data_IF_278205052912
#
_entry.id   IF_278205052912
#
_cell.length_a   1.000
_cell.length_b   1.000
_cell.length_c   1.000
_cell.angle_alpha   90.00
_cell.angle_beta   90.00
_cell.angle_gamma   90.00
#
_symmetry.space_group_name_H-M   'P 1'
#
loop_
_entity.id
_entity.type
_entity.pdbx_description
1 polymer ?
#
# COMPACT_ATOMS: atom_id res chain seq x y z
N UNK A 1 -3.62 -14.84 -4.30
CA UNK A 1 -2.51 -13.98 -4.65
C UNK A 1 -2.53 -13.65 -5.60
N UNK A 2 -3.27 -12.39 -6.20
CA UNK A 2 -3.21 -11.82 -7.77
C UNK A 2 -1.45 -11.87 -8.13
N UNK A 3 -0.98 -11.49 -7.24
CA UNK A 3 0.61 -11.20 -7.36
C UNK A 3 1.34 -12.40 -7.87
N UNK A 4 1.36 -13.85 -7.25
CA UNK A 4 1.64 -15.05 -7.55
C UNK A 4 1.34 -15.39 -9.02
N UNK A 5 -0.23 -14.97 -8.89
CA UNK A 5 -0.45 -15.36 -10.52
C UNK A 5 -0.30 -14.21 -11.77
N UNK A 6 0.18 -13.20 -11.39
CA UNK A 6 0.79 -12.26 -12.05
C UNK A 6 2.44 -13.00 -12.52
N UNK A 7 3.05 -13.00 -11.54
CA UNK A 7 4.05 -13.61 -11.87
C UNK A 7 4.37 -15.07 -12.50
N UNK A 8 3.09 -15.90 -12.35
CA UNK A 8 3.17 -17.15 -13.04
C UNK A 8 2.85 -16.74 -14.53
N UNK A 9 2.27 -16.15 -14.54
CA UNK A 9 2.22 -15.83 -15.92
C UNK A 9 3.00 -14.99 -16.74
N UNK A 10 3.70 -13.89 -16.26
CA UNK A 10 5.43 -13.32 -16.46
C UNK A 10 6.43 -14.63 -17.03
N UNK A 11 6.49 -15.82 -15.96
CA UNK A 11 7.29 -16.85 -16.02
C UNK A 11 6.96 -17.61 -17.45
N UNK A 12 5.50 -17.95 -17.81
CA UNK A 12 5.33 -18.42 -18.68
C UNK A 12 5.61 -18.12 -19.64
N UNK A 13 4.82 -16.77 -20.15
CA UNK A 13 5.12 -15.90 -21.16
C UNK A 13 6.65 -14.85 -21.78
N UNK A 14 7.49 -15.00 -20.61
CA UNK A 14 9.20 -14.61 -21.08
C UNK A 14 10.02 -15.80 -20.99
N UNK A 15 9.53 -17.22 -20.67
CA UNK A 15 10.46 -17.96 -20.50
C UNK A 15 11.46 -18.07 -19.20
N UNK A 16 10.97 -16.96 -18.15
CA UNK A 16 11.46 -17.33 -17.06
C UNK A 16 11.21 -17.87 -16.34
N UNK A 17 11.94 -17.97 -14.85
CA UNK A 17 12.09 -18.97 -13.40
C UNK A 17 12.58 -17.80 -12.33
N UNK A 18 10.93 -16.69 -12.11
CA UNK A 18 11.26 -15.79 -11.08
C UNK A 18 10.44 -15.89 -9.75
N UNK A 19 11.18 -15.56 -8.62
CA UNK A 19 10.39 -15.84 -7.32
C UNK A 19 10.86 -14.66 -6.44
N UNK A 20 10.05 -13.85 -5.82
CA UNK A 20 9.91 -12.86 -4.64
C UNK A 20 11.51 -13.39 -3.72
N UNK A 21 12.30 -11.76 -3.78
CA UNK A 21 13.34 -11.99 -2.99
C UNK A 21 13.61 -10.82 -2.65
N UNK A 22 14.45 -10.50 -1.53
CA UNK A 22 15.09 -9.26 -0.87
C UNK A 22 16.89 -9.25 -1.85
N UNK A 23 16.64 -8.35 -2.12
CA UNK A 23 17.50 -7.65 -2.65
C UNK A 23 18.85 -6.99 -1.59
N UNK A 24 20.16 -7.08 -1.23
CA UNK A 24 20.77 -6.21 -0.07
C UNK A 24 22.16 -6.05 -0.56
N UNK A 25 22.22 -4.51 -0.98
CA UNK A 25 23.73 -4.22 -1.10
C UNK A 25 23.83 -3.11 -0.02
N UNK A 26 25.13 -3.02 0.38
CA UNK A 26 25.95 -2.07 1.34
C UNK A 26 24.74 -2.11 2.87
N UNK A 27 24.28 -0.95 3.24
CA UNK A 27 23.26 -0.57 3.91
C UNK A 27 21.76 -0.59 3.39
N UNK A 28 21.63 -0.77 2.54
CA UNK A 28 20.31 -0.73 1.29
C UNK A 28 19.88 -1.89 1.00
N UNK A 29 18.19 -2.01 1.21
CA UNK A 29 17.93 -3.46 0.53
C UNK A 29 16.28 -3.10 -0.44
N UNK A 30 15.75 -3.71 -0.96
CA UNK A 30 14.73 -3.35 -1.51
C UNK A 30 14.02 -5.29 -1.90
N UNK A 31 12.78 -5.01 -1.61
CA UNK A 31 12.05 -6.17 -2.12
C UNK A 31 11.71 -6.37 -3.82
N UNK A 32 11.68 -7.26 -4.00
CA UNK A 32 11.71 -7.69 -5.73
C UNK A 32 10.24 -8.82 -5.38
N UNK A 33 9.42 -8.25 -6.79
CA UNK A 33 7.97 -9.14 -6.75
C UNK A 33 8.74 -10.54 -7.47
N UNK A 34 9.65 -10.20 -8.42
CA UNK A 34 10.14 -11.57 -8.94
C UNK A 34 11.62 -11.57 -9.45
N UNK A 35 12.12 -12.29 -9.32
CA UNK A 35 13.88 -12.01 -9.24
C UNK A 35 14.63 -13.38 -10.04
N UNK A 36 15.02 -13.62 -10.97
CA UNK A 36 15.90 -15.21 -11.49
C UNK A 36 16.14 -15.06 -12.81
N UNK A 37 16.24 -15.97 -13.49
CA UNK A 37 16.64 -16.03 -14.79
C UNK A 37 15.33 -15.87 -15.89
N UNK A 38 15.89 -16.04 -17.05
CA UNK A 38 15.31 -16.09 -18.58
C UNK A 38 15.72 -17.19 -19.17
N UNK A 39 15.34 -18.07 -19.98
CA UNK A 39 15.59 -19.42 -20.88
C UNK A 39 16.86 -19.43 -21.34
N UNK A 40 17.62 -18.02 -21.30
CA UNK A 40 19.21 -17.92 -21.86
C UNK A 40 20.08 -17.89 -20.36
N UNK A 41 19.98 -18.30 -19.27
CA UNK A 41 20.81 -17.69 -17.98
C UNK A 41 20.24 -16.69 -17.58
N UNK A 42 20.04 -15.51 -18.76
CA UNK A 42 20.41 -14.15 -18.37
C UNK A 42 19.39 -13.84 -16.57
N UNK A 43 19.80 -12.86 -16.18
CA UNK A 43 19.54 -12.45 -14.42
C UNK A 43 18.13 -11.50 -15.40
N UNK A 44 17.13 -11.87 -14.54
CA UNK A 44 16.10 -11.04 -14.83
C UNK A 44 15.60 -10.45 -13.31
N UNK A 45 14.91 -9.22 -13.82
CA UNK A 45 14.06 -8.59 -12.89
C UNK A 45 12.41 -8.52 -13.19
N UNK A 46 11.73 -8.35 -12.35
CA UNK A 46 10.25 -7.77 -12.65
C UNK A 46 9.47 -7.48 -11.32
N UNK A 47 8.83 -6.17 -11.83
CA UNK A 47 7.86 -5.46 -10.63
C UNK A 47 6.79 -5.54 -11.33
N UNK A 48 6.27 -6.02 -10.21
CA UNK A 48 4.28 -6.71 -10.63
C UNK A 48 3.48 -5.17 -10.21
N UNK A 49 2.22 -5.31 -11.22
CA UNK A 49 1.31 -3.99 -10.08
C UNK A 49 -0.09 -4.76 -10.80
N UNK A 50 -0.90 -4.69 -9.89
CA UNK A 50 -2.10 -5.46 -10.37
C UNK A 50 -3.45 -4.62 -9.71
N UNK A 51 -3.60 -3.90 -10.36
CA UNK A 51 -4.18 -2.84 -10.09
C UNK A 51 -6.12 -3.30 -9.71
N UNK A 52 -6.34 -2.81 -9.02
CA UNK A 52 -7.88 -3.11 -8.65
C UNK A 52 -8.96 -2.75 -9.56
N UNK A 53 -8.52 -1.53 -9.70
CA UNK A 53 -9.18 -1.06 -10.96
C UNK A 53 -9.17 -1.25 -12.34
N UNK A 54 -8.61 -2.48 -12.61
CA UNK A 54 -8.03 -2.77 -14.01
C UNK A 54 -7.86 -2.03 -14.66
N UNK A 55 -8.29 -1.13 -16.02
CA UNK A 55 -7.89 -0.62 -16.93
C UNK A 55 -7.90 0.42 -16.94
N UNK A 56 -8.80 1.40 -16.05
CA UNK A 56 -9.59 2.50 -15.58
C UNK A 56 -7.98 2.98 -14.38
N UNK A 57 -7.36 2.37 -14.06
CA UNK A 57 -6.34 2.51 -12.77
C UNK A 57 -5.33 3.68 -13.70
N UNK A 58 -4.70 3.81 -13.67
CA UNK A 58 -3.46 5.08 -13.57
C UNK A 58 -2.56 4.31 -13.71
N UNK A 59 -1.81 3.59 -13.29
CA UNK A 59 -0.98 2.54 -13.98
C UNK A 59 -1.31 1.89 -14.79
N UNK A 60 -2.33 1.31 -15.38
CA UNK A 60 -2.69 1.09 -16.44
C UNK A 60 -2.78 1.87 -17.50
N UNK A 61 -3.38 3.25 -17.88
CA UNK A 61 -3.47 4.15 -18.30
C UNK A 61 -1.85 4.51 -18.61
N UNK A 62 -1.03 5.12 -17.78
CA UNK A 62 0.68 4.74 -17.86
C UNK A 62 1.08 3.72 -18.78
N UNK A 63 0.95 2.42 -18.69
CA UNK A 63 1.26 1.61 -19.08
C UNK A 63 0.80 1.34 -20.08
N UNK A 64 -0.07 1.52 -20.66
CA UNK A 64 -0.79 1.29 -21.99
C UNK A 64 -0.20 2.34 -23.17
N UNK A 65 0.37 3.35 -22.76
CA UNK A 65 1.36 4.19 -23.43
C UNK A 65 2.73 3.71 -23.59
N UNK A 66 3.08 3.54 -22.72
CA UNK A 66 4.48 2.45 -22.52
C UNK A 66 5.30 3.29 -21.60
N UNK A 67 4.39 4.32 -20.79
CA UNK A 67 5.22 5.20 -19.66
C UNK A 67 5.23 4.75 -18.34
N UNK A 68 6.21 4.35 -17.81
CA UNK A 68 6.01 4.26 -16.31
C UNK A 68 5.82 5.46 -15.27
N UNK A 69 4.87 5.23 -14.60
CA UNK A 69 4.96 6.95 -13.57
C UNK A 69 6.81 6.95 -12.44
N UNK A 70 6.80 8.19 -12.72
CA UNK A 70 8.57 8.37 -12.06
C UNK A 70 8.26 7.80 -10.46
N UNK A 71 7.81 7.75 -9.92
CA UNK A 71 8.32 6.60 -8.13
C UNK A 71 8.38 5.12 -8.80
N UNK A 72 7.70 4.41 -9.59
CA UNK A 72 8.02 3.34 -10.14
C UNK A 72 9.56 3.27 -10.93
N UNK A 73 9.95 3.92 -11.27
CA UNK A 73 10.90 4.14 -11.98
C UNK A 73 12.48 3.96 -11.04
N UNK A 74 12.17 5.00 -10.01
CA UNK A 74 12.76 5.09 -8.30
C UNK A 74 13.00 4.26 -7.60
N UNK A 75 11.94 3.32 -7.08
CA UNK A 75 11.71 1.66 -6.88
C UNK A 75 12.60 1.24 -7.85
N UNK A 76 12.42 0.97 -8.65
CA UNK A 76 12.80 -0.16 -9.85
C UNK A 76 14.44 0.07 -10.30
N UNK A 77 15.03 1.22 -10.10
CA UNK A 77 16.10 1.45 -10.01
C UNK A 77 16.94 1.29 -8.63
N UNK A 78 16.14 1.52 -7.59
CA UNK A 78 16.78 1.50 -6.09
C UNK A 78 16.78 -0.18 -6.13
N UNK A 79 15.86 -1.09 -6.92
CA UNK A 79 15.91 -2.67 -6.58
C UNK A 79 17.09 -3.12 -7.63
N UNK A 80 17.63 -2.36 -9.12
CA UNK A 80 18.67 -2.69 -9.75
C UNK A 80 19.84 -2.12 -9.08
N UNK A 81 19.97 -1.52 -7.96
CA UNK A 81 21.23 -1.02 -7.18
C UNK A 81 21.50 -1.98 -6.61
N UNK A 82 19.94 -2.65 -5.53
CA UNK A 82 20.32 -4.32 -4.19
C UNK A 82 20.70 -4.92 -5.07
N UNK A 83 20.28 -5.60 -6.73
CA UNK A 83 20.32 -6.54 -7.42
C UNK A 83 20.61 -6.42 -8.34
N UNK A 84 22.24 -6.55 -9.09
CA UNK A 84 22.35 -6.65 -10.33
C UNK A 84 21.70 -7.28 -11.23
N UNK A 85 21.28 -7.10 -12.40
CA UNK A 85 20.40 -7.45 -13.31
C UNK A 85 20.64 -7.16 -14.33
N UNK A 86 20.57 -8.36 -15.77
CA UNK A 86 20.43 -7.80 -17.16
C UNK A 86 19.41 -7.38 -17.60
N UNK A 87 18.40 -7.61 -17.56
CA UNK A 87 17.06 -7.30 -17.66
C UNK A 87 15.99 -6.70 -16.64
N UNK A 88 15.28 -5.80 -16.70
CA UNK A 88 14.37 -5.28 -15.83
C UNK A 88 13.04 -4.93 -16.39
N UNK A 89 11.87 -5.08 -15.84
CA UNK A 89 10.51 -5.56 -16.40
C UNK A 89 9.69 -4.61 -15.45
N UNK A 90 9.15 -3.51 -15.93
CA UNK A 90 7.34 -3.37 -15.44
C UNK A 90 6.44 -4.16 -15.79
N UNK A 91 5.72 -4.97 -14.93
CA UNK A 91 4.70 -6.11 -15.65
C UNK A 91 3.03 -5.06 -14.61
N UNK A 92 2.13 -4.67 -15.72
CA UNK A 92 0.97 -4.81 -14.92
C UNK A 92 -0.03 -5.46 -15.69
N UNK A 93 -0.81 -6.41 -14.54
CA UNK A 93 -1.27 -7.36 -14.64
C UNK A 93 -2.96 -7.33 -14.59
N UNK A 94 -3.69 -7.82 -15.23
CA UNK A 94 -5.12 -7.98 -14.61
C UNK A 94 -5.74 -9.50 -14.85
N UNK A 95 -5.04 -9.88 -16.04
CA UNK A 95 -5.87 -11.32 -15.99
C UNK A 95 -4.24 -12.15 -16.91
N UNK A 96 -4.75 -13.03 -17.18
CA UNK A 96 -3.55 -13.97 -18.32
C UNK A 96 -3.90 -13.35 -19.86
N UNK A 97 -4.95 -13.25 -20.03
CA UNK A 97 -5.30 -12.74 -21.24
C UNK A 97 -4.95 -10.79 -21.72
N UNK A 98 -5.17 -10.45 -20.38
CA UNK A 98 -4.39 -8.82 -20.38
C UNK A 98 -3.56 -8.09 -19.49
N UNK A 99 -2.34 -8.21 -19.52
CA UNK A 99 -1.37 -7.38 -19.15
C UNK A 99 -0.23 -6.62 -20.09
N UNK A 100 -0.02 -6.02 -19.51
CA UNK A 100 1.31 -4.74 -19.93
C UNK A 100 2.34 -5.29 -19.63
N UNK A 101 4.08 -5.17 -20.15
CA UNK A 101 5.21 -5.26 -19.79
C UNK A 101 6.04 -4.08 -20.67
N UNK A 102 6.58 -3.36 -20.00
CA UNK A 102 7.47 -2.59 -20.31
C UNK A 102 8.52 -2.74 -19.80
N UNK A 103 9.69 -2.71 -20.93
CA UNK A 103 11.18 -2.75 -20.11
C UNK A 103 11.74 -2.06 -20.00
N UNK A 104 12.24 -2.25 -18.70
CA UNK A 104 13.23 -0.95 -17.91
C UNK A 104 14.22 -0.62 -17.86
N UNK A 105 15.11 0.37 -17.77
CA UNK A 105 16.67 0.48 -17.78
C UNK A 105 16.40 1.66 -17.08
N UNK A 106 17.95 0.93 -16.15
CA UNK A 106 18.23 1.58 -14.92
C UNK A 106 19.64 2.52 -15.70
N UNK A 107 20.14 3.54 -15.38
CA UNK A 107 20.72 4.35 -15.93
C UNK A 107 22.20 4.61 -14.67
N UNK A 108 23.40 4.57 -14.84
CA UNK A 108 24.31 5.22 -14.12
C UNK A 108 24.21 6.58 -13.76
N UNK A 109 23.46 7.14 -14.50
CA UNK A 109 22.96 8.84 -13.67
C UNK A 109 21.67 8.97 -12.33
N UNK A 110 20.67 7.62 -13.44
CA UNK A 110 19.92 7.15 -12.13
C UNK A 110 20.20 7.21 -10.74
N UNK A 111 21.23 5.83 -11.17
CA UNK A 111 21.87 5.42 -9.58
C UNK A 111 22.59 6.27 -8.92
N UNK A 112 23.64 7.36 -9.57
CA UNK A 112 24.00 8.57 -8.75
C UNK A 112 23.25 9.37 -8.10
N UNK A 113 21.83 9.79 -8.78
CA UNK A 113 20.79 10.50 -8.38
C UNK A 113 20.13 9.96 -7.07
N UNK A 114 19.85 8.57 -7.53
CA UNK A 114 19.23 7.72 -6.28
C UNK A 114 20.29 8.01 -4.33
N UNK A 115 21.20 7.65 -4.94
CA UNK A 115 22.17 7.66 -3.87
C UNK A 115 22.44 9.08 -2.98
N UNK A 116 22.66 9.88 -4.35
CA UNK A 116 22.70 11.26 -3.33
C UNK A 116 21.30 11.88 -3.13
N UNK A 117 20.14 11.49 -3.42
CA UNK A 117 18.63 11.66 -2.65
C UNK A 117 19.09 10.93 -1.20
N UNK A 118 20.02 9.79 -1.31
CA UNK A 118 19.65 8.89 0.10
C UNK A 118 20.29 9.52 1.06
N UNK A 119 21.60 10.08 0.08
CA UNK A 119 22.56 10.70 1.54
C UNK A 119 21.77 11.91 1.96
N UNK A 120 21.50 12.78 0.96
CA UNK A 120 20.72 13.76 1.83
C UNK A 120 19.40 13.33 2.13
N UNK A 121 18.78 12.96 2.58
CA UNK A 121 17.60 12.20 3.03
C UNK A 121 18.16 11.57 4.74
N UNK A 122 19.44 11.27 5.00
CA UNK A 122 19.96 10.40 5.65
C UNK A 122 20.69 11.16 6.40
N UNK A 123 21.12 12.68 5.85
CA UNK A 123 21.68 13.82 6.71
C UNK A 123 20.90 14.66 6.63
N UNK A 124 19.53 14.88 6.61
CA UNK A 124 18.28 15.86 6.55
C UNK A 124 17.88 15.24 8.43
N UNK A 125 18.12 16.70 8.62
CA UNK A 125 17.74 17.02 10.44
C UNK A 125 15.83 16.67 9.97
N UNK A 126 15.75 16.16 11.55
CA UNK A 126 14.38 15.76 11.62
C UNK A 126 13.24 16.86 11.41
N UNK A 127 12.22 16.51 10.35
CA UNK A 127 11.51 17.76 10.15
C UNK A 127 11.29 18.62 11.64
N UNK A 128 11.25 19.95 10.90
CA UNK A 128 11.44 20.93 12.40
C UNK A 128 9.69 20.78 13.34
N UNK A 129 9.18 19.75 13.03
CA UNK A 129 7.91 19.73 13.76
C UNK A 129 7.79 18.53 14.66
N UNK A 130 9.43 17.62 15.03
CA UNK A 130 8.79 16.77 15.83
C UNK A 130 10.51 17.33 16.63
N UNK A 131 9.75 17.01 18.08
CA UNK A 131 10.70 17.11 18.83
C UNK A 131 11.22 15.72 18.74
N UNK A 132 12.62 15.37 19.08
CA UNK A 132 13.20 13.72 19.18
C UNK A 132 12.77 13.99 21.07
N UNK A 133 12.60 12.85 21.41
CA UNK A 133 12.33 12.64 22.77
C UNK A 133 12.34 11.29 23.03
N UNK A 134 13.91 11.03 23.56
CA UNK A 134 14.18 9.70 23.97
C UNK A 134 14.40 9.43 25.50
N UNK A 135 13.67 10.14 25.92
CA UNK A 135 13.95 9.83 27.46
C UNK A 135 13.35 8.23 28.18
N UNK A 136 13.50 7.77 29.45
CA UNK A 136 12.99 6.65 29.56
C UNK A 136 11.49 6.46 29.89
N UNK A 137 11.06 7.87 30.16
CA UNK A 137 9.58 7.59 30.67
C UNK A 137 8.69 7.45 29.50
N UNK A 138 9.28 8.55 28.37
CA UNK A 138 8.61 8.26 26.65
C UNK A 138 8.59 7.39 26.40
N UNK A 139 9.69 6.14 26.67
CA UNK A 139 9.89 4.78 25.94
C UNK A 139 9.16 3.71 26.63
N UNK A 140 8.32 4.40 28.25
CA UNK A 140 8.14 3.02 28.74
C UNK A 140 6.64 3.38 28.43
N UNK A 141 5.92 4.54 28.17
CA UNK A 141 4.66 5.13 27.69
C UNK A 141 4.48 4.70 26.44
N UNK A 142 5.16 5.09 25.15
CA UNK A 142 5.06 4.10 23.96
C UNK A 142 4.78 2.87 24.06
N UNK A 143 5.68 2.54 24.83
CA UNK A 143 5.65 0.81 25.05
C UNK A 143 4.16 0.30 25.40
N UNK A 144 4.06 1.10 26.74
CA UNK A 144 2.58 0.47 26.84
C UNK A 144 1.68 1.26 26.39
N UNK A 145 1.24 2.58 25.55
CA UNK A 145 0.53 2.25 24.86
C UNK A 145 0.26 1.43 23.66
N UNK A 146 1.57 0.77 22.54
CA UNK A 146 1.27 0.27 21.61
C UNK A 146 0.57 -1.22 22.05
N UNK A 147 0.71 -1.49 23.20
CA UNK A 147 1.01 -2.83 24.15
C UNK A 147 -1.07 -2.55 23.94
N UNK A 148 -1.39 -1.36 24.94
CA UNK A 148 -3.02 -1.44 24.86
C UNK A 148 -3.65 -1.14 23.52
N UNK A 149 -3.06 -0.79 22.89
CA UNK A 149 -3.69 -0.72 21.22
C UNK A 149 -3.43 -2.10 21.07
N UNK A 150 -2.56 -2.82 20.87
CA UNK A 150 -2.95 -4.78 20.49
C UNK A 150 -3.85 -5.08 21.37
N UNK A 151 -4.42 -5.28 22.52
CA UNK A 151 -5.33 -5.58 23.33
C UNK A 151 -6.46 -5.16 22.54
N UNK A 152 -6.99 -3.82 22.75
CA UNK A 152 -7.81 -3.63 22.06
C UNK A 152 -8.54 -3.48 20.81
N UNK A 153 -7.54 -3.94 19.76
CA UNK A 153 -7.72 -4.49 18.79
C UNK A 153 -8.15 -5.98 19.27
N UNK A 154 -7.57 -7.06 19.64
CA UNK A 154 -8.51 -8.42 19.97
C UNK A 154 -9.60 -8.10 20.84
N UNK A 155 -9.86 -7.29 21.80
CA UNK A 155 -10.95 -6.98 22.05
C UNK A 155 -11.97 -6.50 21.62
N UNK A 156 -11.68 -5.84 20.78
CA UNK A 156 -12.83 -5.41 19.32
C UNK A 156 -13.19 -6.33 18.33
N UNK A 157 -12.31 -7.53 17.66
CA UNK A 157 -12.51 -8.27 17.35
C UNK A 157 -13.06 -9.30 18.02
N UNK A 158 -13.04 -9.47 19.74
CA UNK A 158 -14.35 -10.78 19.94
C UNK A 158 -15.13 -10.51 20.34
N UNK A 159 -15.04 -8.92 20.50
CA UNK A 159 -16.67 -8.51 20.47
C UNK A 159 -17.04 -8.17 19.40
N UNK A 160 -16.58 -8.22 18.16
CA UNK A 160 -17.24 -7.93 16.62
C UNK A 160 -17.50 -9.91 16.50
N UNK A 161 -16.94 -10.68 17.26
CA UNK A 161 -17.54 -12.17 16.52
C UNK A 161 -18.78 -12.50 17.83
N UNK A 162 -18.81 -12.22 18.59
CA UNK A 162 -19.91 -12.19 19.58
C UNK A 162 -21.49 -11.35 19.38
N UNK A 163 -20.82 -9.93 18.45
CA UNK A 163 -21.92 -9.12 18.15
C UNK A 163 -22.87 -9.89 16.87
N UNK A 164 -21.63 -10.46 15.96
CA UNK A 164 -22.19 -11.39 14.88
C UNK A 164 -22.99 -12.10 15.21
N UNK A 165 -23.00 -13.12 16.05
CA UNK A 165 -23.21 -14.38 16.80
C UNK A 165 -24.76 -14.39 17.29
N UNK A 166 -24.75 -13.11 18.17
CA UNK A 166 -25.95 -12.56 18.93
C UNK A 166 -27.23 -12.07 17.41
N UNK A 167 -26.76 -11.34 16.53
CA UNK A 167 -27.27 -11.11 15.26
C UNK A 167 -27.90 -12.12 14.28
N UNK A 168 -26.76 -13.00 13.74
CA UNK A 168 -27.17 -14.20 13.35
C UNK A 168 -28.56 -14.92 14.11
N UNK A 169 -28.32 -14.93 15.57
CA UNK A 169 -29.42 -16.02 16.24
C UNK A 169 -30.52 -14.98 16.22
N UNK A 170 -30.31 -13.89 16.45
CA UNK A 170 -31.53 -12.96 16.30
C UNK A 170 -32.56 -12.90 14.86
N UNK A 171 -31.94 -12.94 13.70
CA UNK A 171 -31.98 -13.01 12.10
C UNK A 171 -33.16 -11.81 12.01
N UNK A 172 -33.91 -11.46 11.69
CA UNK A 172 -34.54 -10.22 11.11
C UNK A 172 -35.61 -9.87 12.51
N UNK A 173 -35.87 -10.84 13.87
CA UNK A 173 -36.59 -10.54 14.58
C UNK A 173 -35.76 -9.27 15.61
N UNK A 174 -37.25 -8.30 16.17
CA UNK A 174 -36.53 -7.46 17.62
C UNK A 174 -36.32 -8.44 18.77
N UNK A 175 -35.13 -9.07 19.34
CA UNK A 175 -35.06 -9.58 20.35
C UNK A 175 -34.87 -8.80 21.74
N UNK A 176 -35.16 -9.58 22.63
CA UNK A 176 -34.77 -8.93 23.81
C UNK A 176 -34.33 -9.82 25.14
N UNK A 177 -33.23 -10.36 24.99
CA UNK A 177 -32.49 -11.42 26.08
C UNK A 177 -31.59 -11.34 27.26
N UNK A 178 -31.65 -11.77 28.34
CA UNK A 178 -31.00 -11.04 29.66
C UNK A 178 -30.52 -9.55 29.39
N UNK A 179 -31.68 -8.77 29.36
CA UNK A 179 -31.07 -7.43 29.15
C UNK A 179 -30.51 -6.65 28.18
N UNK A 180 -30.25 -7.70 26.79
CA UNK A 180 -29.96 -7.31 25.65
C UNK A 180 -30.67 -7.33 24.72
N UNK A 181 -30.89 -5.81 24.37
CA UNK A 181 -32.29 -5.88 23.00
C UNK A 181 -31.26 -5.57 21.67
N UNK A 182 -31.41 -6.20 20.72
CA UNK A 182 -31.23 -6.37 19.41
C UNK A 182 -32.41 -5.79 18.10
N UNK A 183 -32.18 -4.49 17.39
CA UNK A 183 -32.92 -4.26 16.79
C UNK A 183 -33.08 -4.12 15.42
N UNK A 184 -33.75 -4.13 14.64
CA UNK A 184 -33.24 -3.77 13.04
C UNK A 184 -33.85 -2.02 13.04
N UNK A 185 -32.93 -1.49 12.84
CA UNK A 185 -33.30 -0.03 12.65
C UNK A 185 -32.88 0.63 11.17
N UNK A 186 -34.13 1.21 10.64
CA UNK A 186 -33.85 1.36 8.86
C UNK A 186 -33.04 3.32 9.24
N UNK A 187 -31.97 3.08 8.58
CA UNK A 187 -31.59 4.57 8.94
C UNK A 187 -31.57 5.08 7.26
N UNK A 188 -31.87 6.54 6.84
CA UNK A 188 -32.16 7.13 5.48
C UNK A 188 -30.55 6.97 5.35
N UNK A 189 -30.01 6.80 4.28
CA UNK A 189 -28.73 7.12 3.45
C UNK A 189 -28.53 8.43 3.78
N UNK A 190 -27.03 8.70 4.06
CA UNK A 190 -26.25 10.10 3.94
C UNK A 190 -26.76 10.63 2.45
N UNK A 191 -26.66 12.01 2.22
CA UNK A 191 -26.90 12.78 1.08
C UNK A 191 -25.10 13.05 0.44
N UNK A 192 -25.37 12.28 -0.60
CA UNK A 192 -24.09 12.50 -1.53
C UNK A 192 -24.16 13.61 -2.23
N UNK A 193 -23.74 14.60 -1.53
CA UNK A 193 -23.73 15.92 -2.20
C UNK A 193 -22.75 15.96 -3.49
N UNK A 194 -22.16 15.35 -3.94
CA UNK A 194 -21.20 15.15 -5.05
C UNK A 194 -22.66 14.88 -6.42
N UNK A 195 -23.82 14.13 -5.96
CA UNK A 195 -24.68 13.94 -6.91
C UNK A 195 -25.80 14.58 -7.27
N UNK A 196 -25.66 16.28 -5.96
CA UNK A 196 -26.52 17.13 -6.50
C UNK A 196 -26.18 18.33 -7.77
N UNK A 197 -26.80 18.42 -8.57
CA UNK A 197 -26.76 19.19 -9.43
C UNK A 197 -26.21 20.74 -9.51
N UNK A 198 -27.00 21.58 -8.54
CA UNK A 198 -27.49 22.65 -8.14
C UNK A 198 -26.03 23.04 -7.46
N UNK A 199 -25.36 21.80 -7.02
CA UNK A 199 -23.80 22.17 -5.80
C UNK A 199 -22.47 22.02 -6.76
N UNK A 200 -22.63 21.76 -8.08
CA UNK A 200 -21.56 21.53 -8.82
C UNK A 200 -21.14 23.34 -9.26
N UNK A 201 -19.94 23.13 -8.84
CA UNK A 201 -19.08 24.46 -8.57
C UNK A 201 -19.32 25.73 -8.07
N UNK A 202 -20.05 25.13 -6.64
CA UNK A 202 -20.20 26.15 -5.78
C UNK A 202 -19.00 25.14 -4.59
N UNK A 203 -18.24 26.27 -4.15
CA UNK A 203 -17.05 26.60 -3.19
C UNK A 203 -17.74 26.09 -1.86
N UNK A 204 -18.07 24.57 -1.21
CA UNK A 204 -18.10 24.40 -0.18
C UNK A 204 -17.16 24.78 0.67
N UNK A 205 -16.20 24.91 0.58
CA UNK A 205 -15.47 25.36 2.04
C UNK A 205 -15.48 26.82 3.07
N UNK A 206 -16.58 27.39 1.77
CA UNK A 206 -17.13 29.06 2.67
C UNK A 206 -17.50 28.31 4.03
N UNK A 207 -18.70 26.97 3.94
CA UNK A 207 -19.20 26.17 4.92
C UNK A 207 -18.84 25.65 5.88
N UNK A 208 -17.58 25.55 5.78
CA UNK A 208 -16.81 24.56 6.72
C UNK A 208 -17.06 25.38 7.97
N UNK A 209 -17.17 23.97 8.80
CA UNK A 209 -17.11 24.05 10.35
C UNK A 209 -15.26 24.90 10.47
N UNK A 210 -15.43 25.75 11.73
CA UNK A 210 -14.02 26.53 12.07
C UNK A 210 -13.18 25.15 11.78
N UNK A 211 -12.06 25.08 11.64
CA UNK A 211 -10.76 24.43 11.77
C UNK A 211 -10.39 23.85 13.33
N UNK A 212 -9.95 22.37 13.50
CA UNK A 212 -9.70 21.93 15.00
C UNK A 212 -8.86 21.66 14.63
N UNK A 213 -7.79 21.65 16.18
CA UNK A 213 -6.69 21.03 16.00
C UNK A 213 -6.52 20.29 16.77
N UNK A 214 -5.81 18.92 16.42
CA UNK A 214 -5.92 17.86 17.22
C UNK A 214 -4.22 17.08 17.19
N UNK A 215 -4.11 16.46 18.67
CA UNK A 215 -2.69 15.70 18.62
C UNK A 215 -2.70 14.21 17.87
N UNK A 216 -2.48 13.38 16.95
CA UNK A 216 -2.19 12.35 16.51
C UNK A 216 -1.31 11.70 16.63
N UNK A 217 -1.00 10.17 17.83
CA UNK A 217 -0.37 9.53 17.49
C UNK A 217 -0.56 8.21 16.42
N UNK A 218 0.87 8.03 16.17
CA UNK A 218 0.90 7.18 15.11
C UNK A 218 2.11 6.29 15.21
N UNK A 219 2.43 5.01 15.11
CA UNK A 219 3.66 4.67 14.97
C UNK A 219 4.15 3.65 13.14
N UNK A 220 4.66 3.68 12.98
CA UNK A 220 5.83 3.14 11.89
C UNK A 220 5.59 2.02 12.14
N UNK A 221 5.17 0.84 10.69
CA UNK A 221 5.55 -0.04 10.92
C UNK A 221 6.84 -0.79 10.50
N UNK A 222 7.15 -1.55 11.34
CA UNK A 222 8.41 -1.91 11.32
C UNK A 222 8.69 -3.17 10.45
#
# INVERSE_FOLDING_TARGET
>A
NLEAAARHCFNKNFGANTIPVVGVKDTYSASLDGFGTDSEGRRIKVEIKCPWRGVDSEVWKLASQGEIAKYYHWQMVHQSYCLDTEQSFFFVYISDDQFIVIPHVSTEEDTAALLAAWEEFNDAEPEPDFVLMEDEQMRSWVTDHQELLKQKTHLETKIDQIVTSLKHRAGDKNVLAFGCKIQTIERKGSVDYKKIDTLKGVDLDQYRKPASTYQKISYQEA
#
